data_IF_846670373489
#
_entry.id   IF_846670373489
#
_cell.length_a   1.000
_cell.length_b   1.000
_cell.length_c   1.000
_cell.angle_alpha   90.00
_cell.angle_beta   90.00
_cell.angle_gamma   90.00
#
_symmetry.space_group_name_H-M   'P 1'
#
loop_
_entity.id
_entity.type
_entity.pdbx_description
1 polymer ?
#
# COMPACT_ATOMS: atom_id res chain seq x y z
N UNK A 1 -21.30 15.12 -12.06
CA UNK A 1 -20.19 14.49 -10.54
C UNK A 1 -20.32 13.21 -11.04
N UNK A 2 -19.14 12.24 -11.43
CA UNK A 2 -19.16 10.89 -11.64
C UNK A 2 -18.82 10.02 -10.36
N UNK A 3 -19.38 8.98 -10.68
CA UNK A 3 -19.15 7.85 -9.47
C UNK A 3 -17.82 6.97 -10.08
N UNK A 4 -16.38 6.84 -8.93
CA UNK A 4 -15.18 5.85 -9.65
C UNK A 4 -15.43 5.01 -8.43
N UNK A 5 -14.74 3.47 -8.94
CA UNK A 5 -14.87 2.72 -8.20
C UNK A 5 -13.56 2.29 -8.46
N UNK A 6 -12.44 2.45 -7.03
CA UNK A 6 -11.42 2.36 -6.43
C UNK A 6 -10.60 0.91 -6.08
N UNK A 7 -10.31 0.11 -6.79
CA UNK A 7 -9.68 -0.99 -6.33
C UNK A 7 -8.46 -0.50 -5.45
N UNK A 8 -7.59 -0.25 -4.41
CA UNK A 8 -6.32 -0.76 -3.77
C UNK A 8 -6.17 -1.26 -3.18
N UNK A 9 -4.81 -1.72 -2.99
CA UNK A 9 -4.72 -2.92 -2.25
C UNK A 9 -3.04 -2.63 -1.39
N UNK A 10 -3.23 -3.47 -0.23
CA UNK A 10 -1.99 -2.86 0.64
C UNK A 10 -1.38 -4.14 0.72
N UNK A 11 0.01 -4.03 0.81
CA UNK A 11 0.92 -5.63 0.23
C UNK A 11 2.23 -5.04 1.24
N UNK A 12 2.95 -5.83 1.50
CA UNK A 12 4.41 -6.27 2.19
C UNK A 12 4.24 -7.69 3.20
N UNK A 13 5.27 -7.72 3.93
CA UNK A 13 5.67 -8.66 4.61
C UNK A 13 4.52 -8.80 5.67
N UNK A 14 4.51 -9.90 6.33
CA UNK A 14 3.93 -10.13 7.48
C UNK A 14 4.50 -8.95 8.84
N UNK A 15 3.69 -8.88 9.68
CA UNK A 15 4.13 -8.21 10.44
C UNK A 15 4.59 -6.49 10.69
N UNK A 16 4.41 -5.93 9.62
CA UNK A 16 5.00 -5.19 9.21
C UNK A 16 4.05 -3.63 8.78
N UNK A 17 2.64 -3.93 9.63
CA UNK A 17 2.01 -3.09 10.20
C UNK A 17 0.99 -2.94 9.45
N UNK A 18 0.54 -3.38 8.17
CA UNK A 18 -0.41 -2.59 7.66
C UNK A 18 -1.42 -2.57 7.65
N UNK A 19 -2.53 -3.57 8.35
CA UNK A 19 -3.87 -3.46 9.00
C UNK A 19 -3.62 -2.12 9.98
N UNK A 20 -2.60 -2.30 11.29
CA UNK A 20 -2.60 -1.19 11.91
C UNK A 20 -2.88 0.04 11.21
N UNK A 21 -1.94 0.31 10.19
CA UNK A 21 -1.62 1.20 9.11
C UNK A 21 -3.33 1.91 8.94
N UNK A 22 -3.83 0.88 8.56
CA UNK A 22 -5.64 1.00 7.69
C UNK A 22 -6.87 1.31 8.95
N UNK A 23 -6.09 0.79 9.80
CA UNK A 23 -7.27 0.96 11.19
C UNK A 23 -7.36 2.48 11.77
N UNK A 24 -5.37 2.81 11.98
CA UNK A 24 -5.29 4.00 12.08
C UNK A 24 -5.99 5.15 11.36
N UNK A 25 -5.85 4.93 10.00
CA UNK A 25 -6.46 5.70 8.72
C UNK A 25 -7.78 5.87 9.08
N UNK A 26 -8.37 4.94 9.44
CA UNK A 26 -10.10 4.94 9.09
C UNK A 26 -10.71 5.17 10.94
N UNK A 27 -10.07 4.67 11.86
CA UNK A 27 -10.86 4.71 12.87
C UNK A 27 -10.01 5.99 13.77
N UNK A 28 -9.01 6.34 13.20
CA UNK A 28 -8.11 7.46 13.74
C UNK A 28 -7.35 7.07 15.07
N UNK A 29 -7.23 5.44 15.09
CA UNK A 29 -7.05 4.86 16.59
C UNK A 29 -5.57 4.07 16.05
N UNK A 30 -4.70 3.40 17.40
CA UNK A 30 -4.08 2.82 17.37
C UNK A 30 -4.19 1.46 18.10
N UNK A 31 -4.35 0.69 17.98
CA UNK A 31 -4.65 -0.92 17.99
C UNK A 31 -2.79 -1.59 18.41
N UNK A 32 -2.10 -1.87 19.49
CA UNK A 32 -1.37 -2.21 20.06
C UNK A 32 -2.10 -3.96 20.02
N UNK A 33 -0.69 -4.78 19.22
CA UNK A 33 -0.94 -6.41 19.59
C UNK A 33 -2.20 -6.83 18.88
N UNK A 34 -2.41 -6.33 17.60
CA UNK A 34 -3.26 -6.49 16.74
C UNK A 34 -2.65 -7.92 16.24
N UNK A 35 -3.73 -9.17 15.33
CA UNK A 35 -3.25 -10.43 15.48
C UNK A 35 -3.25 -10.13 14.02
N UNK A 36 -1.82 -11.47 13.74
CA UNK A 36 -1.69 -11.20 11.97
C UNK A 36 -2.56 -11.68 10.87
N UNK A 37 -3.15 -11.03 9.94
CA UNK A 37 -4.35 -10.80 9.08
C UNK A 37 -4.26 -12.44 8.28
N UNK A 38 -5.08 -13.19 8.61
CA UNK A 38 -5.44 -14.22 7.82
C UNK A 38 -6.00 -14.16 6.66
N UNK A 39 -5.30 -14.25 5.50
CA UNK A 39 -5.98 -14.20 4.43
C UNK A 39 -6.24 -12.97 3.44
N UNK A 40 -7.49 -12.17 3.53
CA UNK A 40 -7.86 -10.39 3.08
C UNK A 40 -8.98 -10.07 4.16
N UNK A 41 -8.72 -9.43 4.30
CA UNK A 41 -9.59 -7.67 4.52
C UNK A 41 -9.99 -7.33 4.33
N UNK A 42 -11.09 -6.67 3.56
CA UNK A 42 -11.79 -5.63 2.79
C UNK A 42 -12.24 -4.28 4.04
N UNK A 43 -11.98 -2.88 3.17
CA UNK A 43 -11.78 -2.02 3.88
C UNK A 43 -12.53 -0.74 2.78
N UNK A 44 -13.69 -0.34 3.34
CA UNK A 44 -14.37 0.58 2.41
C UNK A 44 -14.19 2.38 2.77
N UNK A 45 -13.90 3.21 2.11
CA UNK A 45 -14.07 4.73 2.57
C UNK A 45 -14.53 5.64 0.88
N UNK A 46 -15.08 6.47 1.30
CA UNK A 46 -15.85 7.36 0.74
C UNK A 46 -14.78 8.63 0.65
N UNK A 47 -14.35 9.14 -0.89
CA UNK A 47 -13.48 10.36 -0.86
C UNK A 47 -14.12 11.02 -1.58
N UNK A 48 -14.18 12.65 -1.88
CA UNK A 48 -14.56 13.32 -3.29
C UNK A 48 -12.83 13.60 -3.49
N UNK A 49 -13.00 13.60 -5.04
CA UNK A 49 -11.43 14.26 -5.69
C UNK A 49 -12.11 14.96 -6.90
N UNK A 50 -11.11 16.23 -7.06
CA UNK A 50 -11.45 16.39 -8.00
C UNK A 50 -12.88 16.95 -8.87
N UNK A 51 -14.29 16.85 -7.49
CA UNK A 51 -15.36 17.55 -7.88
C UNK A 51 -15.85 16.08 -8.03
N UNK A 52 -15.47 14.41 -8.33
CA UNK A 52 -16.13 13.52 -8.45
C UNK A 52 -16.04 12.74 -7.05
N UNK A 53 -17.00 11.76 -7.25
CA UNK A 53 -16.76 10.48 -6.14
C UNK A 53 -16.23 9.42 -6.04
N UNK A 54 -15.50 9.22 -5.14
CA UNK A 54 -14.39 8.00 -5.20
C UNK A 54 -14.74 7.22 -4.36
N UNK A 55 -15.07 5.79 -4.41
CA UNK A 55 -15.69 4.63 -3.25
C UNK A 55 -14.49 3.82 -3.60
N UNK A 56 -13.73 4.14 -2.75
CA UNK A 56 -12.12 3.00 -2.63
C UNK A 56 -12.79 1.90 -1.97
N UNK A 57 -12.54 0.84 -2.13
CA UNK A 57 -11.98 -0.42 -1.87
C UNK A 57 -10.68 -1.14 -1.49
N UNK A 58 -10.51 -0.66 -0.16
CA UNK A 58 -8.79 -1.23 0.41
C UNK A 58 -8.64 -2.36 0.63
N UNK A 59 -8.22 -3.43 0.15
CA UNK A 59 -7.70 -4.79 0.45
C UNK A 59 -6.64 -5.53 1.12
N UNK A 60 -6.49 -5.52 2.40
CA UNK A 60 -5.62 -5.49 3.17
C UNK A 60 -5.34 -7.20 3.18
N UNK A 61 -4.00 -7.42 2.49
CA UNK A 61 -3.70 -8.86 2.71
C UNK A 61 -2.86 -8.94 3.07
N UNK A 62 -3.00 -10.52 3.77
CA UNK A 62 -1.83 -10.72 4.83
C UNK A 62 -0.47 -11.43 4.21
N UNK A 63 0.70 -10.54 5.09
CA UNK A 63 2.04 -10.51 4.54
C UNK A 63 2.51 -12.17 4.27
N UNK A 64 1.66 -13.02 4.93
CA UNK A 64 2.94 -14.63 5.23
C UNK A 64 3.19 -14.80 4.04
N UNK A 65 4.44 -14.98 3.79
CA UNK A 65 5.13 -16.15 2.31
C UNK A 65 4.26 -17.49 2.29
N UNK A 66 3.40 -17.80 3.04
CA UNK A 66 2.62 -19.27 2.71
C UNK A 66 1.25 -18.55 2.18
N UNK A 67 0.70 -18.00 2.53
CA UNK A 67 -0.52 -17.02 1.36
C UNK A 67 -0.18 -16.98 -0.15
N UNK A 68 0.93 -16.57 -0.32
CA UNK A 68 1.39 -16.01 -1.71
C UNK A 68 1.62 -17.37 -2.33
N UNK A 69 2.01 -18.47 -2.03
CA UNK A 69 2.08 -19.66 -2.48
C UNK A 69 0.75 -20.20 -2.68
N UNK A 70 0.12 -20.25 -2.20
CA UNK A 70 -1.24 -20.76 -2.57
C UNK A 70 -2.32 -20.34 -3.63
N UNK A 71 -1.54 -19.42 -4.41
CA UNK A 71 -2.30 -18.61 -5.91
C UNK A 71 -3.38 -18.18 -5.88
N UNK A 72 -4.14 -17.68 -4.23
CA UNK A 72 -4.91 -17.18 -4.37
C UNK A 72 -4.68 -15.56 -4.53
N UNK A 73 -3.65 -15.03 -4.29
CA UNK A 73 -3.39 -13.38 -4.19
C UNK A 73 -3.49 -12.86 -5.99
N UNK A 74 -2.59 -13.84 -6.60
CA UNK A 74 -2.90 -13.40 -8.00
C UNK A 74 -4.09 -12.98 -8.33
N UNK A 75 -5.32 -13.41 -8.06
CA UNK A 75 -6.77 -12.90 -8.51
C UNK A 75 -7.25 -11.52 -7.74
N UNK A 76 -6.38 -11.41 -5.93
CA UNK A 76 -6.76 -10.46 -5.32
C UNK A 76 -6.02 -9.21 -6.47
N UNK A 77 -4.77 -9.03 -7.38
CA UNK A 77 -3.99 -7.89 -7.76
C UNK A 77 -4.99 -7.58 -8.95
N UNK A 78 -5.44 -8.35 -9.89
CA UNK A 78 -6.20 -8.07 -11.04
C UNK A 78 -7.43 -6.95 -10.87
N UNK A 79 -7.45 -6.29 -11.48
CA UNK A 79 -7.64 -4.65 -12.19
C UNK A 79 -7.69 -3.48 -10.77
N UNK A 80 -6.46 -3.78 -10.12
CA UNK A 80 -5.94 -2.92 -8.91
C UNK A 80 -5.82 -1.58 -10.16
N UNK A 81 -6.40 -0.54 -9.05
CA UNK A 81 -6.05 0.81 -9.64
C UNK A 81 -5.03 1.69 -8.82
N UNK A 82 -4.51 0.85 -7.63
CA UNK A 82 -3.33 1.28 -6.68
C UNK A 82 -3.15 0.61 -6.08
N UNK A 83 -1.47 0.30 -5.31
CA UNK A 83 -0.86 -0.21 -4.39
C UNK A 83 -0.52 0.62 -3.51
N UNK A 84 -0.31 0.49 -2.41
CA UNK A 84 0.55 0.56 -1.27
C UNK A 84 1.60 -1.08 -1.03
N UNK A 85 2.72 -0.55 -1.37
CA UNK A 85 3.78 -1.29 -1.06
C UNK A 85 4.64 -1.07 -0.06
N UNK A 86 4.55 -1.87 1.28
CA UNK A 86 5.26 -1.68 2.71
C UNK A 86 6.17 -2.16 3.16
N UNK A 87 7.14 -1.55 3.53
CA UNK A 87 8.33 -2.39 4.81
C UNK A 87 7.80 -2.10 5.82
N UNK A 88 9.17 -2.61 7.07
CA UNK A 88 9.40 -2.20 8.50
C UNK A 88 10.77 -1.99 8.30
N UNK A 89 10.95 -0.24 8.81
CA UNK A 89 11.92 0.63 8.79
C UNK A 89 13.03 -0.42 10.05
N UNK A 90 12.48 -0.84 10.88
CA UNK A 90 13.14 -1.77 11.57
C UNK A 90 13.92 -2.99 11.02
N UNK A 91 13.68 -3.32 9.89
CA UNK A 91 13.97 -4.75 9.39
C UNK A 91 14.48 -4.55 8.09
N UNK A 92 16.01 -4.53 7.36
CA UNK A 92 16.23 -4.52 6.31
C UNK A 92 15.56 -5.27 5.75
N UNK A 93 15.56 -6.54 5.91
CA UNK A 93 14.78 -7.80 5.13
C UNK A 93 13.57 -7.42 4.54
N UNK A 94 12.61 -7.27 4.98
CA UNK A 94 11.15 -6.43 4.70
C UNK A 94 11.78 -5.90 3.48
N UNK A 95 12.77 -4.91 3.87
CA UNK A 95 13.13 -3.42 2.71
C UNK A 95 13.67 -4.74 1.31
N UNK A 96 14.38 -5.40 1.64
CA UNK A 96 15.16 -6.48 0.32
C UNK A 96 13.87 -7.02 -0.32
N UNK A 97 12.70 -7.57 0.47
CA UNK A 97 11.71 -8.54 0.32
C UNK A 97 10.88 -7.49 -0.95
N UNK A 98 10.88 -6.03 -0.50
CA UNK A 98 9.93 -5.53 -1.77
C UNK A 98 10.57 -5.39 -3.04
N UNK A 99 11.77 -5.49 -2.94
CA UNK A 99 12.30 -5.93 -4.71
C UNK A 99 12.86 -7.48 -4.71
N UNK A 100 12.66 -8.46 -4.34
CA UNK A 100 13.19 -9.46 -4.33
C UNK A 100 11.82 -10.35 -4.60
N UNK A 101 10.79 -10.00 -3.99
CA UNK A 101 9.26 -10.95 -4.30
C UNK A 101 8.39 -9.86 -4.05
N UNK A 102 8.22 -9.33 -3.99
CA UNK A 102 7.15 -8.15 -4.13
C UNK A 102 6.70 -7.41 -5.60
N UNK A 103 7.88 -6.78 -5.81
CA UNK A 103 7.73 -5.75 -7.24
C UNK A 103 7.38 -6.94 -8.45
N UNK A 104 8.34 -8.00 -8.29
CA UNK A 104 8.00 -9.14 -9.61
C UNK A 104 6.03 -9.88 -9.91
N UNK A 105 5.86 -9.96 -7.99
CA UNK A 105 4.88 -10.57 -8.26
C UNK A 105 3.47 -9.37 -8.28
N UNK A 106 3.81 -8.13 -7.85
CA UNK A 106 2.69 -6.87 -8.67
C UNK A 106 2.83 -6.82 -10.12
N UNK A 107 3.72 -6.88 -10.50
CA UNK A 107 4.22 -6.71 -12.19
C UNK A 107 3.65 -7.95 -12.70
N UNK A 108 3.29 -8.75 -12.75
CA UNK A 108 3.28 -10.24 -13.13
C UNK A 108 1.44 -10.30 -12.85
N UNK A 109 1.29 -9.67 -11.97
CA UNK A 109 -0.43 -9.82 -11.48
C UNK A 109 -1.13 -8.62 -11.44
N UNK A 110 -0.82 -7.62 -11.54
CA UNK A 110 -1.22 -6.47 -11.65
C UNK A 110 -1.04 -5.89 -12.56
N UNK A 111 0.12 -5.85 -13.74
CA UNK A 111 0.24 -5.17 -14.25
C UNK A 111 1.04 -3.78 -14.10
N UNK A 112 0.71 -2.84 -15.34
CA UNK A 112 1.15 -1.52 -14.32
C UNK A 112 0.21 -0.78 -14.36
N UNK A 113 0.51 -0.70 -12.66
CA UNK A 113 -0.68 0.09 -11.66
C UNK A 113 0.32 0.90 -10.81
N UNK A 114 -0.28 1.95 -10.26
CA UNK A 114 1.03 3.50 -9.55
C UNK A 114 0.66 2.40 -8.37
N UNK A 115 2.35 2.35 -7.74
CA UNK A 115 2.78 1.77 -6.73
C UNK A 115 3.23 3.24 -5.85
N UNK A 116 2.81 2.99 -4.26
CA UNK A 116 3.48 3.97 -3.32
C UNK A 116 4.27 3.02 -2.65
N UNK A 117 5.24 3.66 -2.04
CA UNK A 117 6.14 2.85 -1.49
C UNK A 117 5.88 3.71 -0.05
N UNK A 118 5.99 2.83 0.82
CA UNK A 118 6.10 3.58 2.85
C UNK A 118 6.85 2.61 3.12
N UNK A 119 7.92 3.18 4.14
CA UNK A 119 8.15 2.65 5.45
C UNK A 119 7.80 2.97 6.54
N UNK A 120 6.97 1.82 7.33
CA UNK A 120 6.34 2.18 8.34
C UNK A 120 7.13 1.66 9.86
N UNK A 121 6.48 2.20 11.12
CA UNK A 121 6.93 1.90 12.43
C UNK A 121 8.04 3.15 12.56
N UNK A 122 8.04 4.68 11.71
CA UNK A 122 9.07 5.56 12.19
C UNK A 122 9.25 6.27 13.42
N UNK A 123 8.07 5.78 13.91
CA UNK A 123 8.49 5.80 15.82
C UNK A 123 9.98 5.48 16.20
N UNK A 124 10.05 4.11 16.03
CA UNK A 124 11.16 3.27 16.43
C UNK A 124 12.34 3.78 15.76
N UNK A 125 13.06 5.14 16.28
CA UNK A 125 14.25 5.39 15.86
C UNK A 125 15.11 4.45 16.31
N UNK A 126 15.38 3.86 17.77
CA UNK A 126 16.49 3.52 17.98
C UNK A 126 17.09 2.24 17.02
N UNK A 127 15.50 1.27 16.87
CA UNK A 127 15.72 0.34 16.14
C UNK A 127 15.60 0.24 14.62
N UNK A 128 16.24 1.93 13.87
CA UNK A 128 15.95 1.52 12.35
C UNK A 128 17.26 1.09 11.80
N UNK A 129 16.83 0.36 11.00
CA UNK A 129 18.06 -0.53 10.06
C UNK A 129 17.43 -0.19 8.45
N UNK A 130 16.57 0.26 8.21
CA UNK A 130 16.60 1.25 6.79
C UNK A 130 16.97 2.62 7.06
N UNK A 131 17.70 2.84 6.43
CA UNK A 131 18.52 4.31 6.07
C UNK A 131 18.10 4.92 4.57
N UNK A 132 17.99 6.05 4.89
CA UNK A 132 17.19 6.65 3.95
C UNK A 132 17.65 7.11 2.75
N UNK A 133 19.32 7.06 2.72
CA UNK A 133 19.41 6.98 1.07
C UNK A 133 19.60 5.65 0.48
N UNK A 134 19.39 4.81 1.00
CA UNK A 134 19.22 3.77 0.22
C UNK A 134 17.77 3.51 -0.23
N UNK A 135 16.48 4.02 0.35
CA UNK A 135 15.10 4.29 -0.01
C UNK A 135 15.21 4.69 -1.07
N UNK A 136 15.63 6.34 -0.84
CA UNK A 136 16.09 7.36 -1.87
C UNK A 136 16.06 6.98 -3.56
N UNK A 137 17.42 6.22 -3.59
CA UNK A 137 18.12 5.11 -4.98
C UNK A 137 17.13 4.42 -5.39
N UNK A 138 16.15 3.53 -4.10
CA UNK A 138 15.11 2.61 -4.75
C UNK A 138 14.42 3.39 -5.21
N UNK A 139 13.79 4.74 -4.52
CA UNK A 139 12.39 4.91 -5.38
C UNK A 139 12.95 5.56 -6.80
N UNK A 140 14.04 5.97 -6.78
CA UNK A 140 14.10 6.93 -8.29
C UNK A 140 14.43 5.81 -9.46
N UNK A 141 15.14 4.47 -8.92
CA UNK A 141 15.60 3.21 -9.75
C UNK A 141 14.45 2.50 -10.00
N UNK A 142 12.99 2.30 -9.58
CA UNK A 142 12.31 1.58 -9.62
C UNK A 142 10.98 2.52 -10.16
N UNK A 143 10.41 3.52 -10.19
CA UNK A 143 9.43 4.56 -10.54
C UNK A 143 8.12 4.42 -9.36
N UNK A 144 8.50 4.72 -8.23
CA UNK A 144 7.55 4.34 -7.54
C UNK A 144 6.61 6.00 -7.87
N UNK A 145 5.26 5.99 -7.38
CA UNK A 145 4.47 7.49 -7.43
C UNK A 145 4.74 7.87 -6.27
N UNK A 146 5.69 7.42 -4.95
CA UNK A 146 5.93 8.09 -3.89
C UNK A 146 6.51 7.18 -3.25
N UNK A 147 6.95 8.18 -2.06
CA UNK A 147 7.12 7.45 -1.14
C UNK A 147 7.19 7.83 0.78
N UNK A 148 6.65 7.90 1.77
CA UNK A 148 6.31 8.14 2.75
C UNK A 148 6.91 6.92 3.90
N UNK A 149 7.43 7.69 5.24
CA UNK A 149 7.95 7.12 6.65
C UNK A 149 7.04 7.01 6.92
N UNK A 150 5.86 6.00 7.74
CA UNK A 150 4.59 6.20 8.25
C UNK A 150 4.72 5.96 9.62
N UNK A 151 4.20 6.25 10.48
CA UNK A 151 4.19 5.49 11.61
C UNK A 151 2.56 4.80 12.43
N UNK A 152 2.03 4.21 12.54
CA UNK A 152 0.55 3.84 12.48
C UNK A 152 0.35 4.41 13.80
N UNK A 153 1.79 4.25 14.94
CA UNK A 153 1.09 4.65 16.89
C UNK A 153 1.43 6.12 16.78
N UNK A 154 2.42 6.95 16.12
CA UNK A 154 2.11 8.51 16.09
C UNK A 154 1.10 9.10 15.02
N UNK A 155 0.58 8.45 14.12
CA UNK A 155 -0.46 8.89 13.21
C UNK A 155 0.70 9.98 11.68
N UNK A 156 1.56 9.53 12.19
CA UNK A 156 2.81 10.22 11.19
C UNK A 156 2.62 9.68 10.00
N UNK A 157 2.43 10.50 8.52
CA UNK A 157 2.18 10.26 7.14
C UNK A 157 0.89 9.56 6.80
N UNK A 158 -0.17 9.00 8.00
CA UNK A 158 -1.12 8.13 7.32
C UNK A 158 -1.93 9.22 6.91
N UNK A 159 -2.22 10.13 6.87
CA UNK A 159 -3.40 10.83 6.19
C UNK A 159 -2.72 10.89 4.96
N UNK A 160 -1.45 11.21 4.51
CA UNK A 160 -1.18 11.85 3.47
C UNK A 160 -0.89 10.10 2.35
N UNK A 161 -0.35 9.31 2.80
CA UNK A 161 0.04 8.02 1.74
C UNK A 161 -1.44 8.07 1.66
N UNK A 162 -3.16 7.95 2.32
CA UNK A 162 -3.93 7.57 1.85
C UNK A 162 -4.43 8.06 0.57
N UNK A 163 -4.31 9.49 1.24
CA UNK A 163 -4.65 10.35 -0.15
C UNK A 163 -3.89 10.90 -1.35
N UNK A 164 -2.60 10.28 -1.35
CA UNK A 164 -1.72 9.62 -1.97
C UNK A 164 -2.39 9.05 -2.95
N UNK A 165 -2.83 7.64 -2.83
CA UNK A 165 -2.95 6.52 -3.05
C UNK A 165 -4.72 6.61 -3.70
N UNK A 166 -5.52 7.38 -3.47
CA UNK A 166 -6.81 7.86 -3.76
C UNK A 166 -6.62 8.74 -4.79
N UNK A 167 -5.50 9.74 -5.17
CA UNK A 167 -5.21 10.36 -6.27
C UNK A 167 -4.81 9.61 -7.26
N UNK A 168 -3.68 8.72 -7.47
CA UNK A 168 -2.95 8.14 -8.53
C UNK A 168 -4.20 6.99 -8.36
N UNK A 169 -4.60 6.24 -7.95
CA UNK A 169 -6.04 5.28 -8.33
C UNK A 169 -6.87 5.89 -8.93
N UNK A 170 -7.63 7.06 -8.53
CA UNK A 170 -8.13 8.06 -9.62
C UNK A 170 -7.80 8.01 -10.93
N UNK A 171 -6.51 9.07 -11.19
CA UNK A 171 -5.77 8.90 -11.88
C UNK A 171 -5.94 7.63 -13.08
N UNK A 172 -5.66 6.47 -12.46
CA UNK A 172 -4.90 5.56 -13.57
C UNK A 172 -6.64 5.49 -13.92
N UNK A 173 -7.47 5.02 -12.72
CA UNK A 173 -9.21 4.79 -13.91
C UNK A 173 -9.64 6.10 -14.63
N UNK A 174 -9.10 6.79 -14.80
CA UNK A 174 -9.72 8.06 -15.13
C UNK A 174 -8.96 7.99 -16.85
N UNK A 175 -7.80 7.10 -16.41
CA UNK A 175 -6.68 7.02 -17.71
C UNK A 175 -7.59 5.82 -18.52
N UNK A 176 -7.59 4.68 -17.95
CA UNK A 176 -8.46 3.23 -18.11
C UNK A 176 -10.04 3.43 -19.12
N UNK A 177 -10.71 4.53 -18.25
CA UNK A 177 -11.80 4.87 -19.09
C UNK A 177 -11.76 5.54 -20.11
N UNK A 178 -10.25 6.20 -20.58
CA UNK A 178 -10.67 7.20 -21.84
C UNK A 178 -10.42 6.42 -22.91
N UNK A 179 -11.14 6.81 -23.97
CA UNK A 179 -11.25 6.26 -25.02
C UNK A 179 -9.88 6.01 -25.82
N UNK A 180 -9.38 4.91 -26.00
CA UNK A 180 -8.25 5.05 -26.88
C UNK A 180 -8.27 5.33 -28.46
N UNK A 181 -7.11 6.44 -28.35
CA UNK A 181 -7.48 7.02 -29.82
C UNK A 181 -6.39 5.96 -30.88
#
# INVERSE_FOLDING_TARGET
>A
MTVYLLKSIVLGDGAIGKTTLLHRWIDGSFVEGLQMTIGVQFHTYKAKYNGDLCNLVVWDLGGQKQFRRMGVFERYLHGASGILLGFDLTSIETFQNVFDEWLDFIKMNAGNVPIILFGNKADLIADREVEKDLVSDAVKEFGFKGYYETSAKTGQNVAEIFDRLIQEAFEEQKRKKAPKK
#
